data_IF_783616748586
#
_entry.id   IF_783616748586
#
_cell.length_a   1.000
_cell.length_b   1.000
_cell.length_c   1.000
_cell.angle_alpha   90.00
_cell.angle_beta   90.00
_cell.angle_gamma   90.00
#
_symmetry.space_group_name_H-M   'P 1'
#
loop_
_entity.id
_entity.type
_entity.pdbx_description
1 polymer ?
#
# COMPACT_ATOMS: atom_id res chain seq x y z
N UNK A 1 13.06 3.69 -12.60
CA UNK A 1 11.89 3.59 -11.67
C UNK A 1 12.55 2.60 -10.88
N UNK A 2 12.68 2.09 -9.59
CA UNK A 2 13.12 0.77 -8.88
C UNK A 2 11.71 0.38 -8.05
N UNK A 3 10.57 -0.74 -9.03
CA UNK A 3 9.44 -1.20 -8.46
C UNK A 3 9.67 -1.84 -7.27
N UNK A 4 9.79 -2.11 -6.23
CA UNK A 4 9.00 -3.10 -5.24
C UNK A 4 8.10 -4.30 -5.92
N UNK A 5 8.09 -5.65 -6.04
CA UNK A 5 7.29 -6.60 -6.43
C UNK A 5 6.34 -7.58 -5.04
N UNK A 6 5.45 -6.98 -4.77
CA UNK A 6 5.08 -7.84 -3.61
C UNK A 6 3.90 -8.99 -4.37
N UNK A 7 4.27 -10.21 -4.25
CA UNK A 7 3.72 -11.56 -4.43
C UNK A 7 2.54 -11.72 -3.43
N UNK A 8 1.46 -11.22 -3.28
CA UNK A 8 -0.12 -12.39 -2.61
C UNK A 8 -0.72 -13.14 -3.77
N UNK A 9 -1.17 -14.13 -2.81
CA UNK A 9 -2.09 -14.75 -3.85
C UNK A 9 -3.27 -14.38 -4.20
N UNK A 10 -2.86 -13.38 -5.56
CA UNK A 10 -3.87 -13.17 -6.72
C UNK A 10 -5.30 -13.85 -7.29
N UNK A 11 -5.01 -15.14 -7.35
CA UNK A 11 -5.59 -16.54 -8.32
C UNK A 11 -7.27 -15.58 -8.25
N UNK A 12 -8.24 -15.64 -7.11
CA UNK A 12 -9.35 -15.23 -7.54
C UNK A 12 -9.40 -13.92 -7.71
N UNK A 13 -8.83 -12.89 -7.39
CA UNK A 13 -8.40 -11.71 -8.47
C UNK A 13 -8.23 -11.82 -9.53
N UNK A 14 -7.30 -12.29 -10.01
CA UNK A 14 -7.02 -12.64 -11.45
C UNK A 14 -7.91 -13.29 -12.03
N UNK A 15 -8.44 -14.68 -11.46
CA UNK A 15 -9.78 -15.20 -12.21
C UNK A 15 -10.89 -14.39 -12.07
N UNK A 16 -11.51 -13.36 -11.31
CA UNK A 16 -12.31 -12.65 -11.65
C UNK A 16 -11.86 -11.37 -12.82
N UNK A 17 -10.93 -10.65 -13.17
CA UNK A 17 -10.50 -9.44 -13.65
C UNK A 17 -10.45 -10.74 -14.66
N UNK A 18 -10.32 -11.79 -15.26
CA UNK A 18 -10.81 -12.63 -16.60
C UNK A 18 -11.69 -13.10 -16.62
N UNK A 19 -12.67 -12.74 -15.98
CA UNK A 19 -14.19 -13.18 -16.46
C UNK A 19 -14.46 -12.09 -16.96
N UNK A 20 -14.13 -10.83 -16.22
CA UNK A 20 -14.41 -9.44 -16.98
C UNK A 20 -14.09 -9.34 -17.96
N UNK A 21 -12.74 -9.23 -18.40
CA UNK A 21 -12.33 -9.39 -19.70
C UNK A 21 -12.80 -9.93 -20.55
N UNK A 22 -12.95 -11.43 -20.34
CA UNK A 22 -13.88 -12.68 -21.35
C UNK A 22 -15.14 -12.24 -21.91
N UNK A 23 -15.96 -11.36 -20.91
CA UNK A 23 -17.33 -10.97 -21.30
C UNK A 23 -17.36 -9.37 -21.77
N UNK A 24 -15.74 -8.93 -22.31
CA UNK A 24 -15.73 -7.66 -22.91
C UNK A 24 -15.65 -6.58 -22.29
N UNK A 25 -16.23 -6.62 -20.99
CA UNK A 25 -16.16 -5.57 -20.32
C UNK A 25 -14.57 -5.08 -19.76
N UNK A 26 -15.10 -3.35 -19.78
CA UNK A 26 -13.46 -2.64 -18.94
C UNK A 26 -13.16 -3.02 -17.91
N UNK A 27 -12.31 -3.60 -17.60
CA UNK A 27 -11.85 -4.12 -15.74
C UNK A 27 -11.32 -2.43 -15.61
N UNK A 28 -11.01 -2.02 -16.30
CA UNK A 28 -10.84 -0.19 -15.93
C UNK A 28 -11.66 0.44 -14.73
N UNK A 29 -12.61 0.38 -15.08
CA UNK A 29 -13.87 0.98 -14.28
C UNK A 29 -13.96 -0.21 -13.10
N UNK A 30 -13.97 -1.30 -12.95
CA UNK A 30 -13.72 -2.72 -11.57
C UNK A 30 -12.75 -1.90 -10.94
N UNK A 31 -11.49 -1.78 -11.74
CA UNK A 31 -9.99 -1.02 -11.03
C UNK A 31 -9.70 -0.01 -10.55
N UNK A 32 -10.82 0.95 -11.05
CA UNK A 32 -11.22 1.85 -9.99
C UNK A 32 -11.61 2.24 -8.82
N UNK A 33 -12.89 1.70 -9.10
CA UNK A 33 -13.38 1.62 -7.75
C UNK A 33 -12.56 0.35 -6.58
N UNK A 34 -11.74 -0.57 -6.75
CA UNK A 34 -10.62 -1.14 -6.24
C UNK A 34 -9.91 0.03 -5.46
N UNK A 35 -8.85 0.44 -6.66
CA UNK A 35 -8.14 1.79 -6.08
C UNK A 35 -8.79 2.65 -5.00
N UNK A 36 -9.97 3.33 -5.17
CA UNK A 36 -10.89 4.18 -4.26
C UNK A 36 -10.89 3.35 -3.18
N UNK A 37 -11.29 1.85 -2.82
CA UNK A 37 -11.34 1.21 -1.76
C UNK A 37 -9.54 1.00 -1.17
N UNK A 38 -8.69 0.83 -1.81
CA UNK A 38 -7.30 1.10 -1.28
C UNK A 38 -6.92 2.23 -0.79
N UNK A 39 -7.26 2.65 -1.52
CA UNK A 39 -6.91 4.49 -1.20
C UNK A 39 -7.11 4.71 0.23
N UNK A 40 -8.44 4.67 0.25
CA UNK A 40 -8.90 4.29 2.12
C UNK A 40 -8.31 3.00 2.93
N UNK A 41 -7.96 2.06 2.49
CA UNK A 41 -7.73 0.93 3.49
C UNK A 41 -6.05 1.63 3.95
N UNK A 42 -5.55 2.24 2.83
CA UNK A 42 -3.94 3.08 3.34
C UNK A 42 -4.33 3.97 4.46
N UNK A 43 -5.60 4.90 4.06
CA UNK A 43 -5.85 5.96 5.35
C UNK A 43 -6.09 5.13 6.17
N UNK A 44 -6.86 4.52 6.54
CA UNK A 44 -7.66 3.88 8.06
C UNK A 44 -5.98 3.56 8.43
N UNK A 45 -5.36 2.80 7.72
CA UNK A 45 -4.31 2.03 8.78
C UNK A 45 -3.25 3.03 8.80
N UNK A 46 -3.26 4.38 8.20
CA UNK A 46 -2.20 5.97 8.95
C UNK A 46 -3.27 5.82 10.32
N UNK A 47 -4.45 5.81 10.15
CA UNK A 47 -5.00 6.59 11.49
C UNK A 47 -4.71 5.74 12.74
N UNK A 48 -5.41 4.12 12.24
CA UNK A 48 -5.01 3.10 13.21
C UNK A 48 -3.68 2.78 13.40
N UNK A 49 -2.66 3.25 12.81
CA UNK A 49 -1.38 2.79 12.85
C UNK A 49 -0.92 1.60 12.72
N UNK A 50 -1.50 0.58 12.13
CA UNK A 50 -1.89 -0.96 11.52
C UNK A 50 -1.27 -1.22 10.40
N UNK A 51 -0.72 -2.14 10.05
CA UNK A 51 -0.37 -2.78 9.31
C UNK A 51 -1.56 -3.52 8.35
N UNK A 52 -1.77 -3.92 6.33
CA UNK A 52 -2.89 -4.51 6.27
C UNK A 52 -3.33 -5.56 6.82
N UNK A 53 -2.41 -6.52 7.65
CA UNK A 53 -2.74 -7.51 8.44
C UNK A 53 -3.12 -7.01 9.81
N UNK A 54 -3.48 -5.87 10.23
CA UNK A 54 -4.33 -5.74 11.24
C UNK A 54 -3.09 -5.08 12.39
N UNK A 55 -2.13 -5.81 12.42
CA UNK A 55 -0.62 -5.70 13.49
C UNK A 55 -0.35 -4.53 13.57
N UNK A 56 -0.24 -3.59 14.59
CA UNK A 56 0.31 -2.56 15.16
C UNK A 56 1.84 -1.90 14.83
N UNK A 57 1.94 -1.01 13.61
CA UNK A 57 2.95 -0.77 13.12
C UNK A 57 4.34 -0.63 14.59
N UNK A 58 5.52 -0.83 14.25
CA UNK A 58 6.51 -0.92 15.10
C UNK A 58 6.85 0.83 15.05
N UNK A 59 7.06 0.21 17.16
CA UNK A 59 6.83 2.35 17.53
C UNK A 59 7.97 2.78 16.97
N UNK A 60 7.93 3.92 17.21
CA UNK A 60 9.50 4.73 16.93
C UNK A 60 10.20 4.75 18.32
N UNK A 61 11.21 4.87 18.00
CA UNK A 61 12.80 4.52 19.18
C UNK A 61 12.50 6.07 20.23
N UNK A 62 13.31 5.66 21.15
CA UNK A 62 12.84 6.92 22.12
C UNK A 62 13.74 7.77 21.57
N UNK A 63 14.67 7.61 20.75
CA UNK A 63 15.40 9.07 20.47
C UNK A 63 15.28 9.81 19.24
N UNK A 64 14.52 8.87 18.42
CA UNK A 64 13.16 9.51 17.29
C UNK A 64 12.36 10.68 18.07
N UNK A 65 11.56 9.79 19.24
CA UNK A 65 10.57 10.31 20.30
C UNK A 65 10.75 11.71 20.56
N UNK A 66 12.28 11.80 20.99
CA UNK A 66 12.75 13.34 21.73
C UNK A 66 12.96 14.04 20.69
N UNK A 67 12.97 14.09 19.51
CA UNK A 67 13.24 15.14 18.45
C UNK A 67 11.48 15.08 17.69
N UNK A 68 10.94 14.43 17.53
CA UNK A 68 9.33 14.32 16.59
C UNK A 68 8.23 15.25 17.51
N UNK A 69 7.91 16.42 16.11
CA UNK A 69 6.43 17.17 17.29
C UNK A 69 5.56 16.45 17.03
N UNK A 70 5.15 14.90 16.59
CA UNK A 70 4.20 14.38 16.70
C UNK A 70 4.75 13.11 17.24
N UNK A 71 4.28 12.33 18.38
CA UNK A 71 4.92 10.67 18.56
C UNK A 71 4.17 9.55 18.22
N UNK A 72 2.99 10.00 17.06
CA UNK A 72 2.74 8.74 16.44
C UNK A 72 3.57 8.58 14.82
N UNK A 73 3.37 7.60 14.65
CA UNK A 73 4.30 6.13 13.75
C UNK A 73 3.46 7.12 12.54
N UNK A 74 5.06 7.33 11.86
CA UNK A 74 4.73 7.96 10.11
C UNK A 74 3.75 9.09 9.82
N UNK A 75 3.14 10.08 11.34
CA UNK A 75 2.62 11.02 11.56
C UNK A 75 3.26 12.35 12.13
N UNK A 76 4.66 12.22 11.64
CA UNK A 76 5.40 13.67 12.07
C UNK A 76 4.65 15.01 10.83
N UNK A 77 4.84 14.04 9.64
CA UNK A 77 3.68 14.71 8.74
C UNK A 77 3.01 14.39 7.79
N UNK A 78 1.87 14.97 7.23
CA UNK A 78 1.23 14.14 6.59
C UNK A 78 1.53 14.06 4.88
N UNK A 79 2.70 14.28 4.93
CA UNK A 79 3.11 14.13 2.90
C UNK A 79 3.60 12.78 2.47
N UNK A 80 4.14 12.01 3.51
CA UNK A 80 3.96 10.43 3.30
C UNK A 80 2.97 10.09 2.95
N UNK A 81 1.19 9.88 3.80
CA UNK A 81 0.45 9.63 3.61
C UNK A 81 -0.22 10.06 2.75
N UNK A 82 -0.38 11.59 2.02
CA UNK A 82 -0.91 12.28 1.54
C UNK A 82 -0.34 12.58 -0.34
N UNK A 83 0.92 11.48 0.18
CA UNK A 83 1.37 11.70 -1.71
C UNK A 83 1.20 10.22 -2.10
N UNK A 84 0.32 9.42 -1.29
CA UNK A 84 0.19 7.74 -1.91
C UNK A 84 -0.80 8.10 -2.38
N UNK A 85 -1.03 7.87 -3.98
CA UNK A 85 -2.41 7.81 -4.90
C UNK A 85 -1.49 6.24 -5.74
N UNK A 86 -3.03 5.78 -6.22
CA UNK A 86 -3.50 4.66 -7.41
C UNK A 86 -3.14 5.34 -8.80
N UNK A 87 -3.07 4.20 -10.00
CA UNK A 87 -3.27 4.70 -11.10
C UNK A 87 -3.71 3.72 -11.84
N UNK A 88 -4.43 3.69 -12.43
CA UNK A 88 -5.34 2.77 -13.24
C UNK A 88 -5.31 2.60 -15.20
N UNK A 89 -4.16 1.52 -15.31
CA UNK A 89 -4.19 1.68 -16.82
C UNK A 89 -4.32 -0.12 -17.33
N UNK A 90 -4.54 0.10 -18.59
CA UNK A 90 -4.30 -1.18 -19.23
C UNK A 90 -4.70 -2.48 -18.63
N UNK A 91 -5.83 -2.51 -17.61
CA UNK A 91 -6.49 -3.77 -17.02
C UNK A 91 -5.30 -3.90 -15.76
N UNK A 92 -4.41 -2.81 -14.97
CA UNK A 92 -3.73 -2.92 -14.39
C UNK A 92 -4.13 -1.61 -13.63
N UNK A 93 -3.56 -2.25 -11.71
CA UNK A 93 -4.14 -1.00 -11.07
C UNK A 93 -2.80 -1.38 -10.17
N UNK A 94 -1.82 -0.01 -10.15
CA UNK A 94 -0.46 0.72 -9.58
C UNK A 94 -0.74 1.49 -8.54
N UNK A 95 -0.40 1.63 -7.00
CA UNK A 95 -0.24 1.91 -5.59
C UNK A 95 0.91 2.45 -5.25
N UNK A 96 1.41 3.57 -5.32
CA UNK A 96 2.37 3.87 -4.49
C UNK A 96 2.75 5.33 -4.23
N UNK A 97 4.03 5.69 -4.05
CA UNK A 97 4.04 7.08 -3.32
C UNK A 97 5.71 7.35 -3.83
N UNK A 98 5.79 8.84 -4.33
CA UNK A 98 6.94 9.14 -4.80
C UNK A 98 7.93 9.52 -3.81
N UNK A 99 7.89 9.37 -2.71
CA UNK A 99 8.89 9.97 -1.61
C UNK A 99 10.23 8.00 -1.39
N UNK A 100 11.30 8.83 -1.44
CA UNK A 100 12.70 7.82 -1.45
C UNK A 100 12.10 6.91 -0.34
N UNK A 101 11.99 7.67 0.83
CA UNK A 101 11.86 7.21 2.36
C UNK A 101 10.36 6.30 2.50
N UNK A 102 9.18 6.71 1.73
CA UNK A 102 8.18 5.52 1.73
C UNK A 102 8.34 3.66 1.45
N UNK A 103 9.22 4.10 0.66
CA UNK A 103 10.40 2.55 0.25
C UNK A 103 10.91 2.26 1.48
N UNK A 104 11.84 2.55 1.89
CA UNK A 104 12.43 2.34 3.58
C UNK A 104 11.06 1.72 4.54
N UNK A 105 10.19 3.39 4.60
CA UNK A 105 9.06 2.41 5.56
C UNK A 105 7.97 1.22 5.01
N UNK A 106 8.12 1.43 3.93
CA UNK A 106 7.03 0.44 3.52
C UNK A 106 7.54 -1.41 3.96
N UNK A 107 9.03 -1.57 3.62
CA UNK A 107 9.99 -3.10 3.67
C UNK A 107 11.03 -2.72 4.99
N UNK A 108 11.38 -1.70 5.64
CA UNK A 108 12.18 -1.58 6.52
C UNK A 108 14.09 -0.83 5.69
N UNK A 109 14.50 -1.13 6.76
CA UNK A 109 16.24 -1.21 5.95
C UNK A 109 17.18 -2.02 7.15
N UNK A 110 17.99 -2.29 7.25
CA UNK A 110 19.05 -2.92 8.07
C UNK A 110 20.15 -1.71 8.23
N UNK A 111 20.72 -1.46 9.11
CA UNK A 111 21.76 -0.74 9.09
C UNK A 111 23.11 -0.41 7.92
N UNK A 112 23.32 0.50 7.86
CA UNK A 112 24.42 0.63 6.77
C UNK A 112 23.65 0.25 5.37
N UNK A 113 22.71 -0.25 5.09
CA UNK A 113 21.91 -0.69 3.82
C UNK A 113 22.27 0.65 2.56
N UNK A 114 22.59 2.12 3.11
CA UNK A 114 22.82 2.73 2.66
C UNK A 114 24.14 3.73 2.47
N UNK A 115 25.38 2.61 3.37
CA UNK A 115 26.38 3.24 3.01
C UNK A 115 27.36 3.78 4.12
N UNK A 116 27.85 4.43 4.09
CA UNK A 116 28.73 5.25 5.24
C UNK A 116 28.70 6.57 4.93
N UNK A 117 28.69 7.88 6.65
CA UNK A 117 28.50 9.09 5.94
C UNK A 117 30.45 9.42 5.82
N UNK A 118 30.60 10.67 5.48
CA UNK A 118 32.17 11.03 5.27
C UNK A 118 32.91 10.94 6.06
N UNK A 119 32.78 10.46 7.61
CA UNK A 119 32.99 9.65 9.33
C UNK A 119 33.35 8.70 9.31
N UNK A 120 32.20 7.80 8.42
CA UNK A 120 32.57 6.34 8.38
C UNK A 120 31.11 5.74 9.22
N UNK A 121 30.36 6.77 10.17
CA UNK A 121 29.46 5.98 10.27
C UNK A 121 28.22 5.44 9.54
N UNK A 122 27.26 4.40 9.44
CA UNK A 122 26.54 3.86 8.78
C UNK A 122 25.09 4.33 8.70
N UNK A 123 24.65 4.57 7.24
CA UNK A 123 23.14 4.90 7.05
C UNK A 123 22.31 4.04 6.19
N UNK A 124 21.11 3.62 6.91
CA UNK A 124 20.61 4.31 8.53
C UNK A 124 22.59 3.68 9.77
N UNK A 125 21.98 4.67 10.87
CA UNK A 125 22.89 4.48 11.93
C UNK A 125 22.24 3.13 12.80
N UNK A 126 21.15 2.85 12.48
CA UNK A 126 20.58 1.65 13.12
C UNK A 126 19.26 1.18 12.17
N UNK A 127 18.68 -0.58 12.96
CA UNK A 127 17.67 -0.85 11.73
C UNK A 127 16.44 -0.51 11.38
N UNK A 128 15.60 -0.12 10.70
CA UNK A 128 14.43 0.64 10.43
C UNK A 128 13.79 -0.49 10.44
N UNK A 129 12.71 -1.06 11.04
CA UNK A 129 11.78 -1.69 10.92
C UNK A 129 10.48 -1.50 9.96
N UNK A 130 10.02 -2.37 9.21
CA UNK A 130 8.85 -2.30 8.56
C UNK A 130 7.45 -1.49 8.83
N UNK A 131 7.10 -0.85 8.40
CA UNK A 131 6.00 -0.22 8.60
C UNK A 131 5.17 -0.40 7.27
N UNK A 132 4.56 -1.58 6.78
CA UNK A 132 3.62 -1.82 5.76
C UNK A 132 2.34 -1.06 6.02
N UNK A 133 2.36 -0.13 4.78
CA UNK A 133 0.87 1.02 4.80
C UNK A 133 0.23 0.81 3.43
N UNK A 134 1.06 -0.21 1.99
CA UNK A 134 0.70 -0.44 0.82
C UNK A 134 0.85 -2.17 0.95
N UNK A 135 -0.60 -2.78 0.44
CA UNK A 135 -0.42 -4.30 0.15
C UNK A 135 -2.31 -4.35 0.45
N UNK A 136 -2.56 -5.81 0.19
CA UNK A 136 -3.93 -6.52 0.11
C UNK A 136 -3.61 -6.95 1.82
N UNK A 137 -4.58 -6.80 2.95
CA UNK A 137 -5.05 -7.75 3.85
C UNK A 137 -5.70 -8.84 3.44
N UNK A 138 -5.82 -9.78 4.21
CA UNK A 138 -6.86 -11.54 3.54
C UNK A 138 -8.36 -10.91 3.56
N UNK A 139 -8.65 -9.87 4.86
CA UNK A 139 -9.99 -9.23 4.99
C UNK A 139 -9.94 -8.44 3.42
N UNK A 140 -9.26 -8.08 2.59
CA UNK A 140 -9.34 -6.61 1.32
C UNK A 140 -9.83 -7.42 0.50
N UNK A 141 -9.12 -8.81 0.12
CA UNK A 141 -9.94 -9.23 -0.79
C UNK A 141 -11.26 -9.35 -0.99
N UNK A 142 -12.22 -10.19 0.05
CA UNK A 142 -13.92 -10.34 0.01
C UNK A 142 -14.49 -8.89 -0.89
N UNK A 143 -13.87 -7.74 -0.16
CA UNK A 143 -14.22 -6.57 -0.95
C UNK A 143 -14.01 -6.42 -2.25
N UNK A 144 -12.86 -6.79 -2.09
CA UNK A 144 -12.02 -6.49 -3.91
C UNK A 144 -12.89 -7.62 -4.61
N UNK A 145 -12.70 -8.89 -4.33
CA UNK A 145 -13.65 -9.71 -5.49
C UNK A 145 -15.64 -9.34 -5.49
N UNK A 146 -16.09 -8.42 -4.51
CA UNK A 146 -17.16 -7.70 -4.44
C UNK A 146 -17.07 -6.99 -5.76
N UNK A 147 -16.28 -5.72 -5.35
CA UNK A 147 -16.37 -4.89 -6.29
C UNK A 147 -16.08 -5.44 -7.92
N UNK A 148 -15.08 -6.21 -7.82
CA UNK A 148 -14.86 -6.98 -9.34
C UNK A 148 -16.20 -7.61 -9.70
N UNK A 149 -16.58 -8.25 -8.96
CA UNK A 149 -18.38 -8.86 -8.86
C UNK A 149 -18.98 -8.38 -9.32
N UNK A 150 -19.75 -7.19 -8.76
CA UNK A 150 -20.77 -6.04 -9.03
C UNK A 150 -20.18 -5.64 -10.35
N UNK A 151 -19.41 -5.12 -11.14
CA UNK A 151 -18.80 -4.75 -12.49
C UNK A 151 -19.21 -5.97 -13.49
N UNK A 152 -18.98 -7.26 -13.01
CA UNK A 152 -19.36 -8.44 -13.81
C UNK A 152 -20.84 -8.95 -14.33
N UNK A 153 -21.97 -8.25 -12.85
CA UNK A 153 -23.39 -8.78 -12.66
C UNK A 153 -24.35 -7.48 -12.89
N UNK A 154 -23.73 -6.60 -12.84
CA UNK A 154 -24.42 -5.06 -12.89
C UNK A 154 -25.10 -4.89 -14.54
N UNK A 155 -24.99 -5.82 -15.60
CA UNK A 155 -25.46 -5.95 -16.87
C UNK A 155 -27.46 -6.65 -16.77
N UNK A 156 -27.18 -6.98 -15.59
CA UNK A 156 -28.56 -7.81 -15.27
C UNK A 156 -29.92 -7.33 -14.83
N UNK A 157 -30.21 -5.76 -14.74
CA UNK A 157 -31.13 -4.76 -13.96
C UNK A 157 -32.08 -4.26 -15.14
N UNK A 158 -32.15 -4.59 -16.58
CA UNK A 158 -33.17 -3.66 -17.46
C UNK A 158 -32.84 -4.77 -18.50
N UNK A 159 -34.14 -5.20 -18.66
CA UNK A 159 -35.20 -5.68 -19.58
C UNK A 159 -36.41 -6.45 -18.43
#
# INVERSE_FOLDING_TARGET
MAGVHIQVDTREVSQALERLVRFGRRPDAALKDVGEYMQRSVDDRFISQTDPDGQAWAPNTAATLLRKRNPKVLHESTILRGSIHYQVSGGELRQGTPMIYGAVQQLGAGKGDFGKTSKGGPIPWGDIPARRFLGFSTGDRGEILRLLEEHGTGAWSGR
#
